data_IF_986814901328
#
_entry.id   IF_986814901328
#
_cell.length_a   1.000
_cell.length_b   1.000
_cell.length_c   1.000
_cell.angle_alpha   90.00
_cell.angle_beta   90.00
_cell.angle_gamma   90.00
#
_symmetry.space_group_name_H-M   'P 1'
#
loop_
_entity.id
_entity.type
_entity.pdbx_description
1 polymer ?
#
# COMPACT_ATOMS: atom_id res chain seq x y z
N UNK A 1 27.61 -52.47 78.58
CA UNK A 1 26.99 -52.18 77.59
C UNK A 1 27.51 -52.37 75.99
N UNK A 2 26.47 -53.29 75.66
CA UNK A 2 26.39 -54.05 74.59
C UNK A 2 26.66 -53.57 73.28
N UNK A 3 27.72 -54.32 72.33
CA UNK A 3 27.85 -53.70 71.05
C UNK A 3 26.08 -53.53 70.45
N UNK A 4 25.17 -53.88 70.59
CA UNK A 4 24.23 -53.58 70.24
C UNK A 4 23.37 -51.97 70.56
N UNK A 5 23.67 -51.65 71.62
CA UNK A 5 23.12 -49.99 71.92
C UNK A 5 23.93 -49.07 71.45
N UNK A 6 25.24 -49.49 71.36
CA UNK A 6 26.21 -48.81 70.24
C UNK A 6 25.40 -48.28 68.86
N UNK A 7 25.26 -49.58 68.37
CA UNK A 7 24.59 -49.52 67.02
C UNK A 7 23.10 -48.67 66.93
N UNK A 8 22.31 -48.89 68.22
CA UNK A 8 21.34 -48.41 68.04
C UNK A 8 21.50 -46.65 68.08
N UNK A 9 22.25 -46.44 69.09
CA UNK A 9 22.51 -44.84 68.73
C UNK A 9 23.45 -44.18 67.95
N UNK A 10 23.65 -45.20 67.42
CA UNK A 10 24.19 -45.05 65.24
C UNK A 10 23.25 -44.36 64.53
N UNK A 11 22.31 -45.97 64.57
CA UNK A 11 21.15 -45.75 64.17
C UNK A 11 20.17 -44.30 64.00
N UNK A 12 20.38 -44.00 65.17
CA UNK A 12 19.54 -42.85 65.54
C UNK A 12 20.15 -41.30 65.15
N UNK A 13 21.58 -41.50 64.84
CA UNK A 13 21.93 -40.47 64.39
C UNK A 13 22.00 -40.10 63.07
N UNK A 14 22.03 -41.36 62.15
CA UNK A 14 21.89 -41.68 60.74
C UNK A 14 20.69 -41.05 60.27
N UNK A 15 19.66 -41.66 60.89
CA UNK A 15 17.74 -42.13 60.73
C UNK A 15 17.66 -40.00 60.56
N UNK A 16 17.70 -39.82 61.52
CA UNK A 16 17.47 -37.98 61.87
C UNK A 16 17.97 -37.12 60.94
N UNK A 17 20.02 -37.50 60.41
CA UNK A 17 20.43 -37.36 59.24
C UNK A 17 19.54 -36.93 57.79
N UNK A 18 19.04 -38.64 57.35
CA UNK A 18 18.01 -38.65 56.66
C UNK A 18 16.82 -37.88 56.38
N UNK A 19 16.26 -37.55 57.25
CA UNK A 19 15.06 -37.01 57.70
C UNK A 19 15.48 -35.53 57.32
N UNK A 20 16.46 -35.27 57.64
CA UNK A 20 16.74 -33.87 57.96
C UNK A 20 16.92 -33.52 56.50
N UNK A 21 17.83 -34.04 55.29
CA UNK A 21 18.20 -34.11 53.75
C UNK A 21 16.71 -34.18 53.25
N UNK A 22 16.03 -35.50 53.51
CA UNK A 22 14.88 -34.74 52.94
C UNK A 22 13.98 -34.08 53.02
N UNK A 23 13.73 -33.14 53.92
CA UNK A 23 13.41 -31.87 54.08
C UNK A 23 13.43 -30.90 53.46
N UNK A 24 15.09 -30.92 53.78
CA UNK A 24 15.50 -30.19 52.81
C UNK A 24 15.15 -30.11 51.41
N UNK A 25 15.37 -31.27 50.56
CA UNK A 25 15.37 -31.60 49.57
C UNK A 25 13.80 -30.92 48.99
N UNK A 26 12.66 -31.66 49.68
CA UNK A 26 11.68 -31.11 49.83
C UNK A 26 11.01 -29.59 49.59
N UNK A 27 11.88 -28.88 50.29
CA UNK A 27 11.75 -27.42 50.55
C UNK A 27 12.74 -26.86 49.32
N UNK A 28 13.98 -27.35 48.80
CA UNK A 28 14.07 -26.76 47.77
C UNK A 28 13.57 -27.04 46.47
N UNK A 29 13.08 -28.34 46.45
CA UNK A 29 12.18 -28.69 45.08
C UNK A 29 10.75 -27.68 45.49
N UNK A 30 10.35 -27.19 46.70
CA UNK A 30 9.18 -26.62 46.70
C UNK A 30 9.88 -24.77 46.04
N UNK A 31 10.84 -24.55 46.59
CA UNK A 31 11.04 -23.00 46.01
C UNK A 31 11.58 -23.06 44.64
N UNK A 32 12.34 -24.15 44.22
CA UNK A 32 12.68 -23.70 42.74
C UNK A 32 11.30 -24.26 42.29
N UNK A 33 10.46 -24.76 42.42
CA UNK A 33 8.70 -24.71 41.75
C UNK A 33 8.05 -23.88 41.61
N UNK A 34 8.28 -22.88 42.84
CA UNK A 34 7.27 -21.60 43.31
C UNK A 34 8.16 -20.31 42.15
N UNK A 35 9.95 -20.78 42.44
CA UNK A 35 10.06 -20.07 41.30
C UNK A 35 9.89 -19.63 39.65
N UNK A 36 9.67 -21.32 39.10
CA UNK A 36 9.37 -21.46 37.80
C UNK A 36 8.11 -20.93 37.80
N UNK A 37 6.95 -21.12 38.88
CA UNK A 37 5.57 -20.58 38.55
C UNK A 37 5.66 -19.28 38.32
N UNK A 38 6.57 -18.80 39.12
CA UNK A 38 6.37 -17.12 39.15
C UNK A 38 7.00 -16.45 37.72
N UNK A 39 8.01 -16.93 37.09
CA UNK A 39 8.46 -16.74 36.03
C UNK A 39 7.44 -17.13 34.57
N UNK A 40 6.70 -18.53 34.78
CA UNK A 40 5.87 -18.44 33.74
C UNK A 40 4.46 -17.69 33.72
N UNK A 41 4.07 -17.20 35.09
CA UNK A 41 3.01 -16.22 35.22
C UNK A 41 3.40 -14.88 35.06
N UNK A 42 4.93 -14.75 34.95
CA UNK A 42 4.90 -13.52 34.13
C UNK A 42 5.47 -13.75 32.33
N UNK A 43 5.82 -14.40 32.27
CA UNK A 43 5.90 -14.44 30.60
C UNK A 43 4.43 -14.51 30.13
N UNK A 44 4.16 -15.54 30.65
CA UNK A 44 2.04 -15.52 30.81
C UNK A 44 1.59 -14.62 30.01
N UNK A 45 1.71 -14.19 31.62
CA UNK A 45 1.09 -12.24 31.74
C UNK A 45 2.10 -11.10 30.42
N UNK A 46 3.16 -11.26 30.29
CA UNK A 46 3.84 -10.51 29.14
C UNK A 46 3.27 -11.09 27.89
N UNK A 47 3.06 -12.37 27.65
CA UNK A 47 2.30 -12.79 26.31
C UNK A 47 1.17 -12.40 25.89
N UNK A 48 0.09 -12.44 27.35
CA UNK A 48 -0.85 -11.94 26.90
C UNK A 48 -1.20 -10.61 26.67
N UNK A 49 -0.46 -9.71 27.56
CA UNK A 49 -0.24 -8.00 26.99
C UNK A 49 -0.17 -7.88 25.98
N UNK A 50 0.54 -8.53 25.22
CA UNK A 50 1.21 -8.31 23.80
C UNK A 50 0.32 -8.94 22.70
N UNK A 51 -0.10 -9.96 22.96
CA UNK A 51 -1.10 -10.62 22.20
C UNK A 51 -2.73 -9.15 22.28
N UNK A 52 -3.04 -8.95 23.13
CA UNK A 52 -3.73 -8.00 23.15
C UNK A 52 -3.80 -6.43 22.76
N UNK A 53 -2.44 -5.97 22.93
CA UNK A 53 -2.00 -4.48 22.16
C UNK A 53 -1.57 -4.77 20.67
N UNK A 54 -1.38 -5.94 20.11
CA UNK A 54 -1.47 -6.81 18.90
C UNK A 54 -2.84 -6.75 18.26
N UNK A 55 -4.07 -7.49 19.22
CA UNK A 55 -5.88 -7.24 18.83
C UNK A 55 -5.99 -5.94 18.68
N UNK A 56 -5.49 -5.18 19.37
CA UNK A 56 -6.15 -3.41 19.26
C UNK A 56 -5.28 -3.01 17.95
N UNK A 57 -4.00 -3.39 17.67
CA UNK A 57 -3.66 -3.03 16.36
C UNK A 57 -4.01 -3.61 15.38
N UNK A 58 -4.79 -4.33 14.83
CA UNK A 58 -4.67 -5.07 14.05
C UNK A 58 -6.29 -4.85 13.62
N UNK A 59 -7.17 -4.16 15.01
CA UNK A 59 -8.03 -3.85 14.82
C UNK A 59 -8.43 -2.08 14.26
N UNK A 60 -7.18 -1.56 14.18
CA UNK A 60 -6.85 -0.49 14.16
C UNK A 60 -6.28 -0.39 12.52
N UNK A 61 -5.67 -1.33 12.26
CA UNK A 61 -5.41 -1.70 11.09
C UNK A 61 -6.57 -2.21 9.79
N UNK A 62 -7.17 -2.74 10.02
CA UNK A 62 -8.53 -3.15 9.28
C UNK A 62 -9.37 -1.97 8.99
N UNK A 63 -9.63 -0.71 10.29
CA UNK A 63 -10.38 0.43 9.96
C UNK A 63 -9.83 0.68 8.55
N UNK A 64 -8.13 1.61 8.50
CA UNK A 64 -7.57 1.47 7.08
C UNK A 64 -8.11 0.90 6.40
N UNK A 65 -7.66 -0.45 5.83
CA UNK A 65 -7.80 -1.58 4.97
C UNK A 65 -9.65 -1.40 4.05
N UNK A 66 -10.76 -0.76 4.94
CA UNK A 66 -12.10 -1.10 4.74
C UNK A 66 -11.87 0.50 4.12
N UNK A 67 -11.64 1.37 4.73
CA UNK A 67 -11.79 2.44 3.75
C UNK A 67 -10.78 2.48 2.48
N UNK A 68 -9.69 1.97 2.49
CA UNK A 68 -8.97 1.33 1.01
C UNK A 68 -9.70 0.84 0.09
N UNK A 69 -10.80 -0.70 0.57
CA UNK A 69 -11.43 -1.41 -0.27
C UNK A 69 -12.38 -0.42 -0.93
N UNK A 70 -13.15 0.34 0.23
CA UNK A 70 -13.84 1.52 -0.42
C UNK A 70 -13.41 2.47 -1.62
N UNK A 71 -12.30 2.98 -1.15
CA UNK A 71 -11.92 3.48 -2.29
C UNK A 71 -11.19 2.43 -3.43
N UNK A 72 -10.84 1.59 -3.19
CA UNK A 72 -10.46 0.54 -4.47
C UNK A 72 -11.82 0.50 -5.10
N UNK A 73 -13.66 0.29 -5.09
CA UNK A 73 -14.88 0.12 -5.27
C UNK A 73 -14.85 1.55 -5.79
N UNK A 74 -13.88 2.61 -5.49
CA UNK A 74 -14.31 4.07 -6.70
C UNK A 74 -15.22 5.00 -5.65
N UNK A 75 -15.45 4.45 -4.34
CA UNK A 75 -16.20 5.25 -3.51
C UNK A 75 -15.53 6.55 -3.10
N UNK A 76 -15.89 7.45 -2.50
CA UNK A 76 -15.38 8.87 -2.32
C UNK A 76 -15.70 9.30 -0.63
N UNK A 77 -14.99 8.75 0.02
CA UNK A 77 -14.63 8.82 1.70
C UNK A 77 -14.97 10.60 1.97
N UNK A 78 -15.25 11.77 0.97
CA UNK A 78 -14.83 12.60 1.85
C UNK A 78 -16.13 13.46 1.30
N UNK A 79 -17.58 12.47 0.55
CA UNK A 79 -18.52 13.03 -0.48
C UNK A 79 -19.29 12.28 1.02
N UNK A 80 -20.52 13.31 0.95
CA UNK A 80 -21.59 13.39 1.94
C UNK A 80 -22.54 12.62 2.26
N UNK A 81 -22.79 11.11 1.43
CA UNK A 81 -23.29 9.92 0.94
C UNK A 81 -22.32 9.08 1.82
N UNK A 82 -21.25 8.89 1.78
CA UNK A 82 -20.00 8.38 2.68
C UNK A 82 -20.73 7.81 3.34
N UNK A 83 -20.68 6.93 3.90
CA UNK A 83 -20.65 6.07 5.40
C UNK A 83 -19.66 5.25 5.36
N UNK A 84 -19.31 5.21 6.42
CA UNK A 84 -17.78 4.84 7.39
C UNK A 84 -17.89 3.41 7.29
N UNK A 85 -17.19 2.58 7.13
CA UNK A 85 -17.40 1.38 7.24
C UNK A 85 -17.27 0.73 8.86
N UNK A 86 -18.43 -0.20 9.08
CA UNK A 86 -18.10 -0.47 10.27
C UNK A 86 -17.31 -2.33 10.12
N UNK A 87 -16.06 -2.18 11.10
CA UNK A 87 -15.32 -2.91 11.28
C UNK A 87 -15.49 -3.63 12.68
N UNK A 88 -15.24 -4.81 12.78
CA UNK A 88 -14.93 -5.33 14.16
C UNK A 88 -14.03 -6.89 14.01
N UNK A 89 -12.78 -6.54 14.87
CA UNK A 89 -11.88 -7.37 15.05
C UNK A 89 -11.61 -7.70 16.18
N UNK A 90 -11.60 -9.24 16.63
CA UNK A 90 -11.60 -9.79 17.89
C UNK A 90 -12.28 -8.80 19.12
N UNK A 91 -13.52 -8.41 18.89
CA UNK A 91 -14.92 -7.86 19.51
C UNK A 91 -14.16 -5.99 20.05
N UNK A 92 -12.90 -5.76 19.15
CA UNK A 92 -12.67 -3.91 19.37
C UNK A 92 -13.36 -3.72 17.97
N UNK A 93 -13.92 -2.48 18.00
CA UNK A 93 -14.57 -1.59 16.64
C UNK A 93 -13.66 -0.11 17.17
N UNK A 94 -13.08 -0.29 16.10
CA UNK A 94 -11.75 0.73 15.51
C UNK A 94 -12.91 2.01 15.45
N UNK A 95 -12.40 3.59 15.79
CA UNK A 95 -13.14 4.32 15.39
C UNK A 95 -12.74 4.89 14.29
N UNK A 96 -13.37 5.52 13.15
CA UNK A 96 -12.80 5.73 12.15
C UNK A 96 -12.80 7.32 11.57
N UNK A 97 -11.60 7.63 11.12
CA UNK A 97 -11.90 9.37 10.38
C UNK A 97 -11.41 9.80 9.20
N UNK A 98 -11.93 10.07 7.96
CA UNK A 98 -11.03 10.31 7.05
C UNK A 98 -11.38 12.04 6.85
N UNK A 99 -10.04 12.66 6.24
CA UNK A 99 -10.33 14.32 6.32
C UNK A 99 -9.37 14.19 5.21
N UNK A 100 -8.89 15.71 4.53
CA UNK A 100 -8.31 16.03 3.58
C UNK A 100 -6.48 16.15 4.05
N UNK A 101 -5.89 15.83 3.83
CA UNK A 101 -4.51 15.68 4.30
C UNK A 101 -4.10 17.35 4.69
N UNK A 102 -3.46 17.75 5.83
CA UNK A 102 -3.05 18.75 6.15
C UNK A 102 -2.18 19.54 5.30
N UNK A 103 -1.53 19.18 4.58
CA UNK A 103 -0.51 19.72 3.60
C UNK A 103 -0.32 19.03 2.21
N UNK A 104 0.41 19.56 1.07
CA UNK A 104 0.39 18.59 -0.39
C UNK A 104 1.79 18.05 -0.20
N UNK A 105 2.44 18.25 1.03
CA UNK A 105 3.62 17.76 1.29
C UNK A 105 3.34 16.23 1.95
N UNK A 106 2.53 16.24 2.30
CA UNK A 106 2.06 14.89 3.22
C UNK A 106 2.16 13.70 2.19
N UNK A 107 2.45 14.06 1.04
CA UNK A 107 2.57 12.68 0.27
C UNK A 107 3.81 13.12 -0.39
N UNK A 108 4.70 11.95 -1.02
CA UNK A 108 5.55 11.88 -2.03
C UNK A 108 4.85 12.33 -3.47
N UNK A 109 5.53 13.53 -3.78
CA UNK A 109 5.29 13.41 -4.89
C UNK A 109 4.44 13.03 -6.09
N UNK A 110 3.79 13.32 -6.76
CA UNK A 110 2.83 12.01 -7.34
C UNK A 110 3.83 11.11 -8.34
N UNK A 111 4.10 9.91 -8.56
CA UNK A 111 4.03 9.56 -9.76
C UNK A 111 3.21 9.08 -10.79
N UNK A 112 4.46 9.82 -11.99
CA UNK A 112 4.05 9.49 -13.35
C UNK A 112 3.48 8.26 -13.57
N UNK A 113 1.87 8.38 -14.06
CA UNK A 113 1.60 7.09 -14.30
C UNK A 113 1.90 6.99 -15.74
N UNK A 114 2.68 5.60 -16.34
CA UNK A 114 2.20 4.88 -17.26
C UNK A 114 0.99 4.31 -18.03
N UNK A 115 1.44 4.45 -19.07
CA UNK A 115 0.11 4.14 -20.00
C UNK A 115 1.03 3.74 -21.22
N UNK A 116 0.02 2.04 -21.26
CA UNK A 116 0.75 1.60 -22.49
C UNK A 116 -0.68 1.29 -23.39
N UNK A 117 -0.77 2.15 -24.66
CA UNK A 117 -1.78 2.17 -25.17
C UNK A 117 -1.93 1.04 -26.15
N UNK A 118 -0.80 0.29 -26.87
CA UNK A 118 -0.95 -0.81 -26.86
C UNK A 118 -1.14 -2.22 -26.53
N UNK A 119 -0.75 -2.13 -25.01
CA UNK A 119 -1.24 -3.48 -24.64
C UNK A 119 -3.27 -3.40 -23.69
N UNK A 120 -3.64 -2.37 -23.55
CA UNK A 120 -4.81 -2.05 -23.13
C UNK A 120 -5.65 -2.03 -24.10
N UNK A 121 -5.92 -2.19 -25.61
CA UNK A 121 -6.98 -1.72 -26.35
C UNK A 121 -6.72 -2.01 -27.51
N UNK A 122 -7.68 -1.42 -28.73
CA UNK A 122 -7.91 -1.92 -30.04
C UNK A 122 -6.29 -1.62 -30.72
N UNK A 123 -5.85 -0.55 -30.15
CA UNK A 123 -4.04 -0.03 -30.86
C UNK A 123 -3.20 -1.52 -30.79
N UNK A 124 -3.40 -2.30 -30.23
CA UNK A 124 -2.76 -3.84 -30.50
C UNK A 124 -2.50 -4.32 -32.29
N UNK A 125 -3.88 -3.66 -32.98
CA UNK A 125 -3.72 -3.71 -34.72
C UNK A 125 -4.19 -2.97 -35.31
N UNK A 126 -3.00 -2.93 -36.47
CA UNK A 126 -3.24 -2.01 -37.72
C UNK A 126 -4.59 -1.84 -38.11
N UNK A 127 -4.62 -0.38 -38.11
CA UNK A 127 -6.24 0.00 -39.16
C UNK A 127 -5.38 1.45 -39.83
N UNK A 128 -4.95 1.08 -41.45
CA UNK A 128 -4.35 2.08 -42.47
C UNK A 128 -5.19 3.54 -42.32
N UNK A 129 -4.91 4.42 -42.37
CA UNK A 129 -5.69 5.75 -42.93
C UNK A 129 -6.60 6.48 -41.55
N UNK A 130 -6.52 5.35 -40.46
CA UNK A 130 -7.18 6.01 -38.72
C UNK A 130 -6.47 6.84 -37.93
N UNK A 131 -7.13 7.83 -37.56
CA UNK A 131 -6.54 8.60 -36.39
C UNK A 131 -6.84 8.08 -35.18
N UNK A 132 -6.12 7.64 -34.54
CA UNK A 132 -6.17 7.09 -32.86
C UNK A 132 -5.99 8.05 -31.78
N UNK A 133 -6.74 7.88 -31.08
CA UNK A 133 -7.13 9.22 -29.73
C UNK A 133 -7.37 8.59 -28.57
N UNK A 134 -6.27 8.80 -27.97
CA UNK A 134 -5.70 8.45 -26.37
C UNK A 134 -5.95 9.72 -25.56
N UNK A 135 -7.14 9.33 -24.76
CA UNK A 135 -8.16 10.48 -23.77
C UNK A 135 -7.52 10.37 -22.50
N UNK A 136 -6.93 11.65 -22.00
CA UNK A 136 -6.23 11.51 -20.83
C UNK A 136 -7.23 12.54 -19.97
N UNK A 137 -7.59 11.81 -18.85
CA UNK A 137 -8.35 12.20 -17.67
C UNK A 137 -8.21 12.53 -16.32
N UNK A 138 -8.23 13.78 -16.00
CA UNK A 138 -7.56 13.97 -14.56
C UNK A 138 -6.01 14.04 -14.70
N UNK A 139 -5.58 15.13 -15.59
CA UNK A 139 -4.24 15.12 -15.46
C UNK A 139 -3.69 16.11 -14.74
N UNK A 140 -2.62 16.30 -13.64
CA UNK A 140 -2.35 17.74 -13.05
C UNK A 140 -1.96 18.60 -13.71
N UNK A 141 -2.28 19.71 -13.51
CA UNK A 141 -2.57 21.03 -14.26
C UNK A 141 -0.83 21.12 -14.14
N UNK A 142 -0.52 22.04 -15.48
CA UNK A 142 0.64 22.34 -15.08
C UNK A 142 2.46 21.32 -15.37
N UNK A 143 2.06 19.90 -15.21
CA UNK A 143 2.44 18.68 -15.30
C UNK A 143 3.52 18.96 -16.85
N UNK A 144 4.53 17.88 -16.64
CA UNK A 144 4.67 17.42 -18.07
C UNK A 144 4.07 16.09 -18.48
N UNK A 145 4.15 16.01 -20.02
CA UNK A 145 3.66 14.90 -20.42
C UNK A 145 4.57 14.59 -21.02
N UNK A 146 4.95 13.56 -21.28
CA UNK A 146 6.13 12.45 -21.84
C UNK A 146 5.06 11.42 -23.17
N UNK A 147 5.37 11.30 -23.96
CA UNK A 147 4.52 10.77 -24.79
C UNK A 147 6.01 9.84 -25.87
N UNK A 148 6.27 8.69 -26.23
CA UNK A 148 7.07 7.85 -26.67
C UNK A 148 5.87 7.44 -27.45
N UNK A 149 6.44 7.71 -29.21
CA UNK A 149 5.90 6.40 -30.05
C UNK A 149 6.51 5.53 -30.92
N UNK A 150 6.42 4.45 -30.94
CA UNK A 150 7.44 3.61 -31.41
C UNK A 150 6.87 2.22 -32.78
N UNK A 151 7.35 2.44 -34.36
CA UNK A 151 6.39 1.67 -35.23
C UNK A 151 7.65 0.50 -34.94
N UNK A 152 6.75 -0.57 -36.01
CA UNK A 152 7.62 -1.93 -36.49
C UNK A 152 8.21 -1.68 -37.13
N UNK A 153 8.14 -0.58 -38.44
CA UNK A 153 9.24 -0.65 -38.78
C UNK A 153 10.06 1.05 -39.24
N UNK A 154 11.01 1.01 -39.65
CA UNK A 154 11.91 2.14 -39.73
C UNK A 154 12.11 2.77 -40.97
N UNK A 155 11.27 2.82 -42.20
CA UNK A 155 11.09 3.95 -43.15
C UNK A 155 9.77 4.29 -43.29
N UNK A 156 9.26 4.67 -42.22
CA UNK A 156 7.99 4.87 -42.05
C UNK A 156 7.55 6.34 -41.81
N UNK A 157 6.44 6.85 -42.29
CA UNK A 157 5.84 8.23 -41.30
C UNK A 157 5.10 7.94 -40.65
N UNK A 158 4.71 9.04 -39.54
CA UNK A 158 3.69 9.31 -38.59
C UNK A 158 3.68 10.34 -37.99
N UNK A 159 2.63 10.90 -37.14
CA UNK A 159 2.55 11.86 -36.73
C UNK A 159 1.48 11.97 -35.29
N UNK A 160 2.22 12.53 -34.14
CA UNK A 160 2.01 12.35 -32.81
C UNK A 160 1.77 13.77 -32.58
N UNK A 161 0.36 13.86 -32.31
CA UNK A 161 -0.12 15.36 -31.82
C UNK A 161 -0.15 14.94 -29.85
N UNK A 162 -0.58 16.32 -29.27
CA UNK A 162 -0.96 16.47 -27.84
C UNK A 162 -1.94 17.45 -28.46
N UNK A 163 -3.03 17.19 -27.67
CA UNK A 163 -4.34 18.35 -27.89
C UNK A 163 -5.02 18.18 -26.13
N UNK A 164 -5.08 19.90 -26.28
CA UNK A 164 -6.42 20.18 -25.06
C UNK A 164 -7.38 19.48 -25.05
N UNK A 165 -8.69 19.91 -24.17
CA UNK A 165 -9.89 19.40 -24.26
C UNK A 165 -11.15 20.07 -25.14
N UNK A 166 -10.57 21.24 -25.65
CA UNK A 166 -11.18 21.62 -26.85
C UNK A 166 -10.74 21.34 -28.52
N UNK A 167 -9.51 20.37 -28.20
CA UNK A 167 -8.67 20.33 -29.46
C UNK A 167 -8.00 21.49 -29.68
N UNK A 168 -7.16 21.71 -29.09
CA UNK A 168 -6.50 23.26 -29.11
C UNK A 168 -5.01 22.66 -29.57
N UNK A 169 -4.28 22.64 -30.42
CA UNK A 169 -2.52 21.43 -30.05
C UNK A 169 -1.52 22.40 -29.24
N UNK A 170 -1.54 21.48 -28.85
CA UNK A 170 -0.34 22.07 -27.94
C UNK A 170 1.48 21.73 -28.11
N UNK A 171 1.34 20.42 -29.26
CA UNK A 171 2.66 20.15 -29.49
C UNK A 171 2.09 19.12 -31.01
N UNK A 172 3.54 18.53 -31.39
CA UNK A 172 2.87 18.11 -32.57
C UNK A 172 4.45 17.58 -32.91
N UNK A 173 4.64 16.32 -33.10
CA UNK A 173 5.99 15.72 -33.93
C UNK A 173 5.69 14.60 -34.66
N UNK A 174 6.38 14.79 -35.62
CA UNK A 174 6.51 13.94 -37.15
C UNK A 174 7.63 13.18 -37.31
N UNK A 175 7.40 11.51 -37.75
CA UNK A 175 8.58 10.77 -38.10
C UNK A 175 8.94 10.88 -39.18
N UNK A 176 10.48 11.23 -39.29
CA UNK A 176 11.51 11.25 -39.92
C UNK A 176 12.26 10.06 -40.46
N UNK A 177 12.79 9.55 -41.07
CA UNK A 177 13.32 7.76 -41.05
C UNK A 177 13.34 7.05 -39.59
N UNK A 178 12.21 6.54 -39.31
CA UNK A 178 12.08 5.41 -38.56
C UNK A 178 12.40 5.70 -36.92
N UNK A 179 12.95 7.29 -36.50
CA UNK A 179 13.17 7.11 -35.19
C UNK A 179 11.41 7.20 -34.38
N UNK A 180 11.52 6.55 -33.36
CA UNK A 180 10.51 7.18 -32.54
C UNK A 180 10.35 8.19 -32.01
N UNK A 181 8.71 8.71 -31.68
CA UNK A 181 8.15 10.28 -32.10
C UNK A 181 8.52 10.54 -30.23
N UNK A 182 9.05 10.74 -29.56
CA UNK A 182 9.42 11.11 -28.04
C UNK A 182 8.94 12.49 -28.24
N UNK A 183 8.63 12.70 -27.55
CA UNK A 183 7.90 14.74 -26.67
C UNK A 183 7.66 14.30 -25.54
N UNK A 184 8.11 15.60 -25.14
CA UNK A 184 7.73 16.23 -23.30
C UNK A 184 7.05 17.63 -23.81
N UNK A 185 5.64 17.24 -22.99
CA UNK A 185 5.19 18.65 -23.60
C UNK A 185 4.21 19.36 -21.73
N UNK A 186 4.62 20.52 -22.04
CA UNK A 186 3.84 21.17 -20.66
C UNK A 186 3.02 21.11 -20.48
N UNK A 187 1.74 20.92 -19.81
CA UNK A 187 0.53 21.12 -19.89
C UNK A 187 0.21 21.86 -18.93
N UNK A 188 -1.17 22.78 -19.40
CA UNK A 188 -1.66 23.85 -19.45
C UNK A 188 -3.00 24.02 -17.87
N UNK A 189 -3.62 24.61 -17.63
CA UNK A 189 -4.64 24.22 -16.94
C UNK A 189 -5.57 23.21 -16.91
N UNK A 190 -5.82 22.52 -18.31
CA UNK A 190 -6.79 21.66 -18.39
C UNK A 190 -6.79 20.55 -17.91
N UNK A 191 -7.58 19.65 -17.28
CA UNK A 191 -7.60 18.57 -16.69
C UNK A 191 -7.40 16.91 -17.66
N UNK A 192 -7.82 17.51 -18.72
CA UNK A 192 -7.75 16.42 -20.01
C UNK A 192 -7.52 16.66 -21.07
N UNK A 193 -6.32 16.18 -21.72
CA UNK A 193 -5.93 15.90 -23.05
C UNK A 193 -5.83 14.86 -23.54
N UNK A 194 -5.62 14.93 -24.80
CA UNK A 194 -6.23 14.08 -26.22
C UNK A 194 -4.29 13.74 -26.69
N UNK A 195 -3.82 12.77 -26.66
CA UNK A 195 -2.72 11.93 -27.50
C UNK A 195 -3.38 11.47 -28.47
N UNK A 196 -2.98 12.67 -29.61
CA UNK A 196 -3.44 11.90 -30.92
C UNK A 196 -2.67 10.86 -32.14
N UNK A 197 -2.89 9.93 -32.65
CA UNK A 197 -1.88 9.38 -33.41
C UNK A 197 -2.34 9.12 -34.88
N UNK A 198 -1.77 9.92 -35.58
CA UNK A 198 -1.89 9.44 -36.99
C UNK A 198 -1.10 8.66 -37.79
N UNK A 199 -1.32 7.86 -38.50
CA UNK A 199 -0.21 6.97 -39.69
C UNK A 199 -1.32 6.56 -41.14
N UNK A 200 -0.82 7.25 -41.83
CA UNK A 200 -0.91 6.72 -43.32
C UNK A 200 -1.33 5.10 -43.95
N UNK A 201 0.15 4.53 -43.11
CA UNK A 201 0.33 3.11 -43.25
C UNK A 201 -0.47 1.97 -42.51
N UNK A 202 -0.19 0.60 -43.20
CA UNK A 202 -1.36 -0.76 -42.41
C UNK A 202 0.02 -0.91 -41.23
N UNK A 203 0.74 -0.51 -40.23
CA UNK A 203 1.51 -0.60 -39.05
C UNK A 203 0.94 -0.66 -37.78
N UNK A 204 2.37 -1.90 -37.03
CA UNK A 204 1.56 -2.59 -35.88
C UNK A 204 2.70 -1.16 -34.85
N UNK A 205 2.23 -1.26 -33.43
CA UNK A 205 3.02 -0.46 -33.00
C UNK A 205 3.94 -1.39 -32.06
N UNK A 206 5.25 -0.92 -31.41
CA UNK A 206 5.81 -1.70 -30.86
C UNK A 206 5.60 -1.45 -29.15
N UNK A 207 4.83 -2.63 -28.63
CA UNK A 207 4.67 -2.41 -27.21
C UNK A 207 5.15 -3.31 -26.21
N UNK A 208 5.59 -3.10 -24.84
CA UNK A 208 6.17 -3.99 -24.06
C UNK A 208 5.79 -3.38 -22.99
N UNK A 209 5.07 -4.54 -21.93
CA UNK A 209 5.40 -4.33 -20.41
C UNK A 209 5.91 -2.81 -20.00
N UNK A 210 5.46 -2.86 -18.99
CA UNK A 210 5.74 -1.63 -18.23
C UNK A 210 7.49 -1.71 -17.87
N UNK A 211 8.31 -0.89 -18.20
CA UNK A 211 9.61 -1.18 -17.34
C UNK A 211 9.89 0.57 -17.26
N UNK A 212 10.36 0.83 -15.91
CA UNK A 212 10.95 1.73 -15.25
C UNK A 212 12.10 3.09 -15.98
N UNK A 213 13.06 2.26 -16.97
CA UNK A 213 13.23 2.99 -18.37
C UNK A 213 12.83 3.52 -19.39
N UNK A 214 11.71 2.96 -19.59
CA UNK A 214 10.68 3.58 -20.86
C UNK A 214 11.62 3.59 -21.69
N UNK A 215 12.00 2.33 -22.65
CA UNK A 215 13.02 2.49 -23.76
C UNK A 215 12.07 2.96 -25.14
N UNK A 216 13.20 3.55 -25.60
CA UNK A 216 13.14 4.66 -26.80
C UNK A 216 12.15 3.64 -27.62
N UNK A 217 12.56 2.44 -27.91
CA UNK A 217 12.16 1.99 -29.23
C UNK A 217 10.84 1.21 -29.04
N UNK A 218 9.53 1.67 -27.87
CA UNK A 218 8.34 1.10 -26.90
C UNK A 218 7.70 2.42 -27.10
N UNK A 219 6.58 2.18 -27.43
CA UNK A 219 5.03 2.99 -27.42
C UNK A 219 4.93 2.98 -26.06
N UNK A 220 4.95 4.34 -25.48
CA UNK A 220 4.21 4.54 -23.80
C UNK A 220 3.82 6.11 -24.02
N UNK A 221 3.07 6.38 -22.77
CA UNK A 221 2.62 7.73 -22.15
C UNK A 221 2.66 7.99 -20.97
N UNK A 222 3.81 8.84 -20.41
CA UNK A 222 4.05 9.11 -18.94
C UNK A 222 2.78 10.24 -18.87
N UNK A 223 2.01 10.09 -17.85
CA UNK A 223 1.03 11.38 -17.49
C UNK A 223 1.17 11.68 -15.65
N UNK A 224 1.34 12.74 -15.11
CA UNK A 224 1.03 13.09 -14.01
C UNK A 224 -0.58 13.10 -13.32
N UNK A 225 -1.14 12.20 -13.11
CA UNK A 225 -2.28 12.33 -12.61
C UNK A 225 -2.70 12.75 -11.27
N UNK A 226 -3.67 13.82 -11.39
CA UNK A 226 -4.27 14.13 -10.66
C UNK A 226 -5.08 13.41 -9.31
N UNK A 227 -4.36 12.43 -8.60
CA UNK A 227 -5.30 11.58 -7.50
C UNK A 227 -6.13 12.67 -6.60
N UNK A 228 -6.98 12.01 -5.90
CA UNK A 228 -7.54 12.85 -4.62
C UNK A 228 -6.75 12.06 -3.56
N UNK A 229 -6.69 13.17 -2.65
CA UNK A 229 -5.81 12.50 -1.46
C UNK A 229 -6.28 12.88 -0.11
N UNK A 230 -6.10 11.93 0.53
CA UNK A 230 -6.84 11.29 1.93
C UNK A 230 -6.35 11.60 3.16
N UNK A 231 -6.73 11.49 4.15
CA UNK A 231 -5.76 10.95 5.77
C UNK A 231 -6.59 10.18 6.15
N UNK A 232 -6.38 8.72 6.41
CA UNK A 232 -7.41 7.99 7.48
C UNK A 232 -6.78 7.93 8.47
N UNK A 233 -7.78 7.75 9.60
CA UNK A 233 -7.15 8.01 10.87
C UNK A 233 -7.51 6.77 11.86
N UNK A 234 -7.32 5.83 12.17
CA UNK A 234 -8.15 4.57 12.89
C UNK A 234 -7.35 4.40 13.83
N UNK A 235 -8.60 4.94 14.97
CA UNK A 235 -8.38 4.69 16.12
C UNK A 235 -9.35 3.45 17.28
N UNK A 236 -8.27 2.41 17.93
CA UNK A 236 -8.82 1.43 18.22
C UNK A 236 -8.60 1.51 20.12
N UNK A 237 -8.91 0.46 20.70
CA UNK A 237 -9.00 0.51 22.05
C UNK A 237 -9.53 -0.26 22.52
N UNK A 238 -8.89 -1.48 23.51
CA UNK A 238 -8.84 -2.06 24.30
C UNK A 238 -9.54 -1.53 25.71
N UNK A 239 -10.74 -2.66 26.56
CA UNK A 239 -10.80 -2.06 27.86
C UNK A 239 -9.70 -1.83 28.42
N UNK A 240 -9.39 -0.86 29.59
CA UNK A 240 -8.48 -0.36 30.54
C UNK A 240 -6.91 -0.11 29.55
N UNK A 241 -6.63 -0.01 28.22
CA UNK A 241 -5.58 0.28 27.68
C UNK A 241 -5.50 1.25 26.98
N UNK A 242 -4.59 2.04 26.73
CA UNK A 242 -4.36 2.95 25.99
C UNK A 242 -4.82 3.15 24.54
N UNK A 243 -5.52 4.38 23.87
CA UNK A 243 -5.52 4.08 22.87
C UNK A 243 -4.51 3.56 21.27
N UNK A 244 -4.44 2.82 20.20
CA UNK A 244 -3.45 2.96 19.46
C UNK A 244 -4.34 3.94 18.53
N UNK A 245 -3.53 4.53 17.73
CA UNK A 245 -3.98 5.59 16.78
C UNK A 245 -3.35 5.36 15.37
N UNK A 246 -3.46 4.30 14.21
CA UNK A 246 -3.15 4.75 13.01
C UNK A 246 -3.08 5.61 12.32
N UNK A 247 -2.19 6.43 11.07
CA UNK A 247 -2.77 6.99 10.14
C UNK A 247 -1.84 6.56 8.87
N UNK A 248 -2.85 6.74 8.11
CA UNK A 248 -2.84 6.21 6.25
C UNK A 248 -3.11 7.73 5.65
N UNK A 249 -2.21 7.91 4.72
CA UNK A 249 -2.18 8.72 3.55
C UNK A 249 -2.56 8.05 2.27
N UNK A 250 -3.64 8.15 2.26
CA UNK A 250 -4.07 7.29 0.83
C UNK A 250 -4.46 8.35 -0.38
N UNK A 251 -3.89 7.90 -1.62
CA UNK A 251 -4.24 8.53 -2.59
C UNK A 251 -4.78 7.70 -4.19
N UNK A 252 -6.15 8.17 -4.27
CA UNK A 252 -7.20 7.71 -5.27
C UNK A 252 -6.48 8.17 -6.79
N UNK A 253 -6.33 6.86 -7.28
CA UNK A 253 -5.93 7.73 -9.09
C UNK A 253 -7.08 6.81 -9.89
N UNK A 254 -7.51 7.91 -11.08
CA UNK A 254 -7.73 6.65 -12.14
C UNK A 254 -7.00 6.15 -12.86
N UNK A 255 -7.80 4.74 -13.09
CA UNK A 255 -7.03 3.90 -13.61
C UNK A 255 -7.39 3.13 -15.18
N UNK A 256 -7.33 2.33 -15.89
CA UNK A 256 -7.02 2.18 -16.76
C UNK A 256 -8.19 1.02 -17.23
N UNK A 257 -9.39 0.75 -17.59
CA UNK A 257 -10.40 -0.45 -17.38
C UNK A 257 -9.63 -1.42 -18.98
N UNK A 258 -9.50 -2.76 -18.67
CA UNK A 258 -9.27 -4.03 -19.48
C UNK A 258 -10.02 -3.87 -20.87
N UNK A 259 -11.23 -3.10 -20.99
CA UNK A 259 -12.42 -3.67 -21.88
C UNK A 259 -12.77 -2.38 -22.84
N UNK A 260 -12.48 -1.66 -22.78
CA UNK A 260 -12.86 -0.72 -23.63
C UNK A 260 -11.89 0.57 -24.07
N UNK A 261 -10.62 0.76 -23.61
CA UNK A 261 -9.93 1.72 -24.11
C UNK A 261 -10.14 3.49 -23.35
N UNK A 262 -11.13 3.24 -23.04
CA UNK A 262 -12.19 4.07 -21.63
C UNK A 262 -11.74 4.17 -20.45
N UNK A 263 -10.71 5.29 -19.84
CA UNK A 263 -9.97 5.22 -18.94
C UNK A 263 -11.28 5.27 -17.71
N UNK A 264 -12.56 4.22 -17.49
CA UNK A 264 -13.18 4.46 -16.30
C UNK A 264 -13.26 2.89 -15.42
N UNK A 265 -12.80 3.36 -13.78
CA UNK A 265 -13.30 2.77 -12.81
C UNK A 265 -12.21 1.66 -12.32
N UNK A 266 -10.89 1.65 -12.81
CA UNK A 266 -9.65 1.12 -12.29
C UNK A 266 -9.34 2.01 -11.09
N UNK A 267 -9.40 1.53 -9.95
CA UNK A 267 -8.70 2.20 -8.97
C UNK A 267 -7.57 2.19 -8.34
N UNK A 268 -6.56 3.19 -8.80
CA UNK A 268 -4.89 2.73 -7.48
C UNK A 268 -4.88 3.42 -6.84
N UNK A 269 -5.04 2.60 -5.26
CA UNK A 269 -4.65 3.17 -3.83
C UNK A 269 -3.46 3.22 -3.69
N UNK A 270 -2.59 4.53 -3.78
CA UNK A 270 -1.38 3.99 -3.31
C UNK A 270 -1.28 4.94 -1.48
N UNK A 271 -0.34 3.82 -0.64
CA UNK A 271 -0.55 4.02 0.88
C UNK A 271 0.82 4.16 1.05
N UNK A 272 0.74 5.44 2.47
CA UNK A 272 1.87 5.59 3.16
C UNK A 272 1.72 4.94 4.19
N UNK A 273 1.99 4.59 5.33
CA UNK A 273 1.47 4.66 6.67
C UNK A 273 2.84 5.28 7.47
N UNK A 274 2.26 5.93 8.63
CA UNK A 274 3.12 6.54 9.45
C UNK A 274 2.81 6.32 10.72
N UNK A 275 3.50 5.38 11.45
CA UNK A 275 3.32 5.15 12.83
C UNK A 275 4.01 6.09 13.94
N UNK A 276 3.04 7.02 13.79
CA UNK A 276 3.32 7.81 15.01
C UNK A 276 3.16 7.40 16.73
N UNK A 277 3.97 6.39 17.32
CA UNK A 277 3.94 5.70 18.76
C UNK A 277 3.59 7.63 19.22
N UNK A 278 2.49 7.84 20.19
CA UNK A 278 2.26 8.42 21.61
C UNK A 278 3.09 7.71 22.40
N UNK A 279 4.15 8.57 22.33
CA UNK A 279 5.09 8.26 23.39
C UNK A 279 4.75 7.74 24.48
N UNK A 280 5.98 7.07 24.86
CA UNK A 280 5.60 6.53 26.55
C UNK A 280 5.90 7.87 27.23
N UNK A 281 4.86 8.37 27.50
CA UNK A 281 5.48 8.77 28.95
C UNK A 281 6.52 8.03 29.72
N UNK A 282 7.51 8.43 30.40
CA UNK A 282 8.65 8.15 31.53
C UNK A 282 7.69 7.84 32.49
#
# INVERSE_FOLDING_TARGET
>A
MTRALRALLRMMGESGQVMAMTVMMVGLGAMATGASMATVVAVTRGSSGVAEDMGVYYAAASGIEAVMADLLEGLDPLGPSYRVPEVLVNGIQPTIVVGTPPSRDAFPRSTYRYLNPGVAGPLSAPLPGQVHRVRLINVEPFSLLFVNWSFSSPEEEGEVKVLDSQGHELAEEDADDGDPLTMAVRLTSDDTYIVEFKNDENLSIVSSPFSDTGGSDKTWIYAKMKGREYVVTSRAQAVDKSPIVLRAYLRQLPGAHPDNGSIRHTVVVEAWQRVESLGATP
#
